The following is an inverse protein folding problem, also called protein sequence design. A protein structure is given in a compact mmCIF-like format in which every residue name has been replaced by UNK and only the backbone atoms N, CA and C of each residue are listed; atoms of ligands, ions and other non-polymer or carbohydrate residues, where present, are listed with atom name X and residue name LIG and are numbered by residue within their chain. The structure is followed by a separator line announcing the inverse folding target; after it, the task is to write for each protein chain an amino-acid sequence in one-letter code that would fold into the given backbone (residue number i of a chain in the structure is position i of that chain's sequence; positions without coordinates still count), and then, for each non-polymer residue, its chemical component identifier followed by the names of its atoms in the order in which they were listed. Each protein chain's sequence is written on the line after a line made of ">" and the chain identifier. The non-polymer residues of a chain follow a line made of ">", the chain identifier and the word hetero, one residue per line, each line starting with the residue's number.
data_IF_208586473861
#
_entry.id   IF_208586473861
#
_cell.length_a   1.000
_cell.length_b   1.000
_cell.length_c   1.000
_cell.angle_alpha   90.00
_cell.angle_beta   90.00
_cell.angle_gamma   90.00
#
_symmetry.space_group_name_H-M   'P 1'
#
loop_
_entity.id
_entity.type
_entity.pdbx_description
1 polymer ?
#
# COMPACT_ATOMS: atom_id res chain seq x y z
N UNK A 1 -8.77 13.43 -1.19
CA UNK A 1 -7.97 13.61 -2.88
C UNK A 1 -8.41 12.30 -2.98
N UNK A 2 -9.05 12.40 -4.56
CA UNK A 2 -9.46 11.15 -5.29
C UNK A 2 -8.48 10.67 -6.25
N UNK A 3 -7.45 9.48 -6.29
CA UNK A 3 -6.68 9.36 -6.58
C UNK A 3 -7.14 8.51 -8.21
N UNK A 4 -6.95 9.18 -9.21
CA UNK A 4 -7.27 8.27 -10.53
C UNK A 4 -6.97 7.70 -10.42
N UNK A 5 -7.49 6.66 -10.63
CA UNK A 5 -7.33 5.00 -11.26
C UNK A 5 -6.86 5.06 -12.33
N UNK A 6 -5.38 5.69 -12.34
CA UNK A 6 -4.67 5.77 -13.78
C UNK A 6 -3.63 4.30 -13.97
N UNK A 7 -4.22 3.62 -14.67
CA UNK A 7 -4.04 2.27 -15.50
C UNK A 7 -2.27 2.68 -15.53
N UNK A 8 -2.02 1.46 -14.42
CA UNK A 8 -0.24 1.43 -14.50
C UNK A 8 -0.01 1.00 -15.79
N UNK A 9 1.01 1.14 -16.56
CA UNK A 9 1.20 0.44 -18.26
C UNK A 9 2.30 -0.92 -17.79
N UNK A 10 1.83 -1.67 -17.27
CA UNK A 10 2.12 -2.74 -17.36
C UNK A 10 1.18 -4.13 -18.06
N UNK A 11 1.43 -5.01 -19.00
CA UNK A 11 0.89 -5.92 -19.61
C UNK A 11 0.56 -7.08 -18.40
N UNK A 12 1.31 -6.91 -17.05
CA UNK A 12 1.25 -8.15 -16.18
C UNK A 12 0.16 -7.88 -15.23
N UNK A 13 -1.29 -8.43 -15.50
CA UNK A 13 -2.58 -8.31 -14.75
C UNK A 13 -2.08 -8.54 -13.08
N UNK A 14 -1.40 -9.33 -12.72
CA UNK A 14 -1.28 -9.74 -11.46
C UNK A 14 -0.65 -8.56 -10.64
N UNK A 15 0.57 -7.68 -11.24
CA UNK A 15 1.31 -6.63 -11.21
C UNK A 15 0.36 -5.76 -10.54
N UNK A 16 -0.25 -5.27 -11.84
CA UNK A 16 -1.33 -4.12 -11.82
C UNK A 16 -2.48 -4.67 -10.42
N UNK A 17 -2.86 -5.61 -10.53
CA UNK A 17 -3.61 -5.61 -9.04
C UNK A 17 -3.22 -5.68 -8.21
N UNK A 18 -1.89 -5.95 -7.88
CA UNK A 18 -1.52 -5.81 -6.20
C UNK A 18 -0.40 -4.58 -6.32
N UNK A 19 -0.33 -3.86 -7.41
CA UNK A 19 -0.30 -2.38 -7.41
C UNK A 19 -1.31 -1.59 -6.62
N UNK A 20 -2.67 -2.01 -6.82
CA UNK A 20 -4.06 -1.30 -6.73
C UNK A 20 -4.22 -1.60 -5.61
N UNK A 21 -3.83 -3.06 -5.16
CA UNK A 21 -3.89 -3.31 -3.67
C UNK A 21 -2.98 -2.60 -2.55
N UNK A 22 -2.18 -2.87 -3.19
CA UNK A 22 -0.60 -1.66 -2.38
C UNK A 22 -1.00 -0.44 -2.13
N UNK A 23 -1.48 0.24 -3.15
CA UNK A 23 -2.27 1.63 -2.80
C UNK A 23 -3.17 1.59 -1.83
N UNK A 24 -4.10 0.76 -2.19
CA UNK A 24 -5.24 1.51 -1.14
C UNK A 24 -4.76 0.84 0.34
N UNK A 25 -4.16 -0.05 0.81
CA UNK A 25 -3.12 -0.05 1.89
C UNK A 25 -2.52 0.76 2.50
N UNK A 26 -1.33 1.71 1.75
CA UNK A 26 -0.58 2.51 1.78
C UNK A 26 -1.64 3.70 1.96
N UNK A 27 -2.67 4.26 1.38
CA UNK A 27 -3.50 5.36 1.74
C UNK A 27 -4.22 5.24 3.01
N UNK A 28 -4.70 3.76 3.09
CA UNK A 28 -4.95 3.20 4.52
C UNK A 28 -4.25 3.98 5.90
N UNK A 29 -2.72 2.99 5.42
CA UNK A 29 -1.61 3.77 6.90
C UNK A 29 -1.94 5.11 6.70
N UNK A 30 -1.63 5.85 5.58
CA UNK A 30 -1.53 7.48 5.80
C UNK A 30 -2.65 8.20 6.78
N UNK A 31 -4.10 7.57 6.27
CA UNK A 31 -5.34 8.18 7.44
C UNK A 31 -5.16 7.38 8.65
N UNK A 32 -4.36 6.47 9.29
CA UNK A 32 -4.44 6.20 10.29
C UNK A 32 -3.01 6.76 11.14
N UNK A 33 -2.22 7.21 10.50
CA UNK A 33 -1.52 8.10 10.91
C UNK A 33 -1.51 9.44 11.22
N UNK A 34 -3.03 10.12 9.97
CA UNK A 34 -3.07 11.20 10.18
C UNK A 34 -4.44 11.30 11.16
N UNK A 35 -5.13 10.48 11.62
CA UNK A 35 -5.86 10.35 12.87
C UNK A 35 -4.80 10.10 14.02
N UNK A 36 -3.65 9.47 14.43
CA UNK A 36 -3.09 9.97 15.57
C UNK A 36 -2.60 11.12 15.57
N UNK A 37 -2.43 12.17 14.77
CA UNK A 37 -2.06 13.32 15.11
C UNK A 37 -3.19 14.51 15.32
N UNK A 38 -4.53 13.99 15.39
CA UNK A 38 -5.38 14.81 16.00
C UNK A 38 -4.94 15.02 17.55
N UNK A 39 -5.44 16.15 17.77
CA UNK A 39 -5.35 16.46 19.46
C UNK A 39 -7.19 16.00 19.73
N UNK A 40 -6.35 15.51 21.28
CA UNK A 40 -7.85 15.36 22.14
C UNK A 40 -7.90 14.16 21.42
N UNK A 41 -6.95 12.66 21.56
CA UNK A 41 -7.68 11.33 21.32
C UNK A 41 -7.49 10.65 22.88
N UNK A 42 -8.63 10.06 23.13
CA UNK A 42 -9.46 8.92 24.18
C UNK A 42 -7.99 7.71 23.88
N UNK A 43 -7.59 7.17 25.06
CA UNK A 43 -6.67 5.92 25.18
C UNK A 43 -7.52 4.58 24.53
N UNK A 44 -8.86 4.57 24.61
CA UNK A 44 -9.61 3.98 23.64
C UNK A 44 -8.94 3.54 22.24
N UNK A 45 -9.57 5.49 21.47
CA UNK A 45 -9.45 5.61 20.21
C UNK A 45 -7.89 5.35 19.73
N UNK A 46 -7.20 5.64 20.56
CA UNK A 46 -5.38 5.67 20.57
C UNK A 46 -4.81 4.38 19.98
N UNK A 47 -5.92 3.57 21.43
CA UNK A 47 -5.31 2.08 21.12
C UNK A 47 -6.26 1.35 19.82
N UNK A 48 -7.39 1.57 19.39
CA UNK A 48 -7.83 1.40 18.12
C UNK A 48 -6.90 2.02 16.87
N UNK A 49 -6.71 3.37 16.79
CA UNK A 49 -6.29 3.35 15.64
C UNK A 49 -4.40 2.54 15.87
N UNK A 50 -3.92 2.56 16.31
CA UNK A 50 -2.63 1.73 16.69
C UNK A 50 -2.82 0.59 16.14
N UNK A 51 -3.56 -0.69 16.56
CA UNK A 51 -4.43 -1.78 16.65
C UNK A 51 -4.36 -2.01 15.14
N UNK A 52 -5.66 -0.79 14.46
CA UNK A 52 -5.31 -1.27 12.59
C UNK A 52 -4.28 -0.84 12.38
N UNK A 53 -3.68 0.01 12.72
CA UNK A 53 -2.06 0.08 11.91
C UNK A 53 -1.24 -0.79 12.05
N UNK A 54 -1.04 -1.53 13.23
CA UNK A 54 -0.44 -2.69 13.13
C UNK A 54 -0.79 -3.42 12.42
N UNK A 55 -2.19 -4.17 11.93
CA UNK A 55 -2.58 -4.71 11.23
C UNK A 55 -2.02 -4.35 9.47
N UNK A 56 -2.37 -3.00 9.17
CA UNK A 56 -1.98 -2.29 7.96
C UNK A 56 -0.37 -3.17 7.94
N UNK A 57 0.53 -2.82 8.67
CA UNK A 57 1.80 -2.64 8.61
C UNK A 57 2.34 -4.10 8.48
N UNK A 58 1.45 -4.99 8.61
CA UNK A 58 1.57 -6.92 8.63
C UNK A 58 1.18 -6.80 7.21
N UNK A 59 -0.42 -6.37 6.90
CA UNK A 59 -0.21 -6.34 4.90
C UNK A 59 0.56 -5.65 4.13
N UNK A 60 1.26 -4.41 4.28
CA UNK A 60 2.58 -3.81 3.94
C UNK A 60 3.53 -4.87 3.23
N UNK A 61 4.01 -5.25 4.94
CA UNK A 61 5.03 -6.26 5.00
C UNK A 61 4.46 -7.13 3.82
N UNK A 62 3.39 -8.21 3.98
CA UNK A 62 3.04 -9.58 3.22
C UNK A 62 3.03 -8.44 1.61
N UNK A 63 2.31 -7.35 1.05
CA UNK A 63 2.47 -7.26 -0.07
C UNK A 63 3.32 -6.23 -0.93
N UNK A 64 4.46 -6.62 0.06
CA UNK A 64 5.99 -5.95 -0.22
C UNK A 64 7.60 -7.22 -0.12
N UNK A 65 6.68 -8.34 -0.27
CA UNK A 65 7.78 -9.47 -0.11
C UNK A 65 8.07 -9.67 -1.17
N UNK A 66 8.96 -10.92 -1.37
CA UNK A 66 9.61 -11.57 -2.36
C UNK A 66 9.00 -12.06 -3.73
N UNK A 67 8.13 -12.08 -3.70
CA UNK A 67 6.97 -12.36 -4.91
C UNK A 67 6.54 -11.24 -5.38
N UNK A 68 6.25 -10.45 -4.86
CA UNK A 68 6.29 -8.84 -5.25
C UNK A 68 7.20 -8.27 -5.80
N UNK A 69 8.62 -8.43 -5.07
CA UNK A 69 9.78 -7.70 -6.09
C UNK A 69 10.01 -8.68 -6.79
N UNK A 70 10.03 -10.01 -7.39
CA UNK A 70 10.30 -10.51 -8.14
C UNK A 70 9.27 -9.93 -9.39
N UNK A 71 7.88 -9.93 -9.00
CA UNK A 71 7.11 -9.34 -10.47
C UNK A 71 7.45 -8.05 -10.79
N UNK A 72 8.26 -7.31 -9.81
CA UNK A 72 8.67 -5.75 -10.83
C UNK A 72 10.08 -5.77 -11.22
N UNK A 73 11.01 -7.10 -10.85
CA UNK A 73 11.79 -7.11 -11.30
C UNK A 73 12.22 -7.86 -12.85
N UNK A 74 11.18 -8.64 -12.91
CA UNK A 74 10.50 -9.29 -14.46
C UNK A 74 9.78 -8.26 -15.15
N UNK A 75 8.60 -7.48 -14.54
CA UNK A 75 8.38 -6.50 -15.36
C UNK A 75 9.56 -5.14 -15.94
N UNK A 76 10.20 -5.06 -14.76
CA UNK A 76 11.79 -4.05 -15.34
C UNK A 76 12.67 -4.60 -16.36
N UNK A 77 12.52 -6.00 -16.28
CA UNK A 77 13.64 -6.88 -17.44
C UNK A 77 12.88 -6.49 -18.73
N UNK A 78 11.36 -6.49 -19.13
CA UNK A 78 10.78 -6.31 -20.27
C UNK A 78 10.89 -5.01 -20.58
N UNK A 79 11.43 -4.04 -19.81
CA UNK A 79 11.32 -2.70 -20.49
C UNK A 79 12.37 -2.66 -21.59
N UNK A 80 12.08 -2.14 -22.80
CA UNK A 80 13.15 -2.38 -23.47
C UNK A 80 14.16 -0.89 -23.38
N UNK A 81 15.32 -0.83 -23.22
CA UNK A 81 16.62 -0.04 -23.21
C UNK A 81 16.53 0.54 -24.67
N UNK A 82 15.88 1.13 -25.07
CA UNK A 82 16.32 2.39 -26.42
C UNK A 82 17.43 2.78 -26.07
#
# INVERSE_FOLDING_TARGET
>A
MTLAKQKISSENSTLNQLLMELQEECQNVISLVNQLQLSELSDRQKGKILSELLVSSIHLHSHCDEDWQNLISDELETLADD
#
